data_IF_957507649527
#
_entry.id   IF_957507649527
#
_cell.length_a   1.000
_cell.length_b   1.000
_cell.length_c   1.000
_cell.angle_alpha   90.00
_cell.angle_beta   90.00
_cell.angle_gamma   90.00
#
_symmetry.space_group_name_H-M   'P 1'
#
loop_
_entity.id
_entity.type
_entity.pdbx_description
1 polymer ?
#
# COMPACT_ATOMS: atom_id res chain seq x y z
N UNK A 1 -1.05 -27.70 27.79
CA UNK A 1 -0.71 -27.56 26.31
C UNK A 1 -1.63 -26.44 26.08
N UNK A 2 -1.73 -25.25 26.58
CA UNK A 2 -2.41 -24.31 26.54
C UNK A 2 -2.16 -23.40 26.09
N UNK A 3 -0.43 -23.03 25.78
CA UNK A 3 0.61 -21.91 26.08
C UNK A 3 1.20 -22.31 24.83
N UNK A 4 1.10 -22.30 23.13
CA UNK A 4 1.66 -22.52 22.26
C UNK A 4 2.07 -20.57 21.85
N UNK A 5 0.82 -20.07 22.12
CA UNK A 5 1.26 -18.40 21.76
C UNK A 5 1.24 -17.52 23.02
N UNK A 6 1.63 -16.93 23.07
CA UNK A 6 1.50 -15.96 23.98
C UNK A 6 0.82 -14.96 23.36
N UNK A 7 -0.36 -14.38 24.28
CA UNK A 7 -1.31 -13.92 23.74
C UNK A 7 -2.55 -15.01 22.95
N UNK A 8 -2.37 -15.96 22.83
CA UNK A 8 -3.82 -17.27 22.44
C UNK A 8 -3.26 -17.21 20.75
N UNK A 9 -2.83 -16.20 19.73
CA UNK A 9 -2.85 -15.58 18.22
C UNK A 9 -1.22 -15.55 17.67
N UNK A 10 -1.16 -16.91 16.66
CA UNK A 10 0.01 -16.48 16.04
C UNK A 10 -0.71 -15.82 14.51
N UNK A 11 0.28 -15.03 13.69
CA UNK A 11 0.34 -14.70 12.61
C UNK A 11 1.47 -14.74 12.14
N UNK A 12 1.57 -15.36 10.45
CA UNK A 12 2.24 -15.81 10.05
C UNK A 12 2.65 -15.16 8.43
N UNK A 13 3.31 -14.22 7.97
CA UNK A 13 2.96 -13.79 6.62
C UNK A 13 3.98 -14.33 5.47
N UNK A 14 3.29 -15.09 4.69
CA UNK A 14 4.28 -15.26 3.10
C UNK A 14 4.31 -14.38 2.19
N UNK A 15 4.55 -14.96 1.34
CA UNK A 15 4.32 -14.03 0.10
C UNK A 15 3.08 -14.55 -0.51
N UNK A 16 2.41 -12.99 -0.38
CA UNK A 16 0.58 -13.09 -1.28
C UNK A 16 -0.08 -13.93 0.04
N UNK A 17 0.17 -14.25 1.04
CA UNK A 17 -0.69 -15.11 1.89
C UNK A 17 -0.17 -14.87 3.80
N UNK A 18 -1.45 -14.81 4.08
CA UNK A 18 -1.57 -14.36 5.59
C UNK A 18 -1.80 -16.01 6.22
N UNK A 19 -1.07 -16.41 7.46
CA UNK A 19 -1.84 -17.61 8.40
C UNK A 19 -1.63 -17.20 9.72
N UNK A 20 -2.86 -16.99 9.68
CA UNK A 20 -3.71 -17.16 11.60
C UNK A 20 -3.76 -18.51 12.08
N UNK A 21 -3.31 -18.91 13.07
CA UNK A 21 -3.21 -20.05 14.22
C UNK A 21 -3.77 -18.83 15.65
N UNK A 22 -4.81 -19.63 16.01
CA UNK A 22 -5.45 -19.20 17.61
C UNK A 22 -5.27 -20.84 18.33
N UNK A 23 -5.28 -20.30 19.47
CA UNK A 23 -4.89 -21.31 20.42
C UNK A 23 -6.65 -21.91 20.87
N UNK A 24 -6.51 -23.46 21.20
CA UNK A 24 -7.46 -24.24 20.99
C UNK A 24 -8.86 -23.28 22.05
N UNK A 25 -10.22 -23.11 22.13
CA UNK A 25 -11.23 -22.45 23.14
C UNK A 25 -10.88 -20.99 23.26
N UNK A 26 -9.69 -20.64 22.69
CA UNK A 26 -10.00 -19.22 22.71
C UNK A 26 -11.18 -18.38 21.87
N UNK A 27 -11.14 -18.88 20.72
CA UNK A 27 -12.95 -18.62 20.19
C UNK A 27 -13.84 -19.38 20.19
N UNK A 28 -15.04 -18.61 21.14
CA UNK A 28 -16.56 -19.22 20.71
C UNK A 28 -17.00 -20.06 20.15
N UNK A 29 -16.47 -19.09 18.35
CA UNK A 29 -16.71 -19.90 17.13
C UNK A 29 -15.87 -21.34 16.37
N UNK A 30 -15.25 -22.14 17.18
CA UNK A 30 -13.88 -22.51 17.62
C UNK A 30 -13.03 -22.70 16.19
N UNK A 31 -12.85 -21.46 15.39
CA UNK A 31 -11.78 -20.89 14.56
C UNK A 31 -10.63 -21.71 15.28
N UNK A 32 -9.17 -22.41 14.66
CA UNK A 32 -8.32 -22.48 15.18
C UNK A 32 -7.32 -22.38 14.22
N UNK A 33 -7.20 -22.18 12.90
CA UNK A 33 -6.16 -21.43 11.56
C UNK A 33 -7.27 -20.67 10.36
N UNK A 34 -6.52 -19.87 10.64
CA UNK A 34 -7.27 -19.43 8.99
C UNK A 34 -6.11 -18.71 8.05
N UNK A 35 -6.44 -19.23 6.56
CA UNK A 35 -5.34 -18.92 6.20
C UNK A 35 -6.03 -17.93 4.80
N UNK A 36 -5.21 -16.84 4.57
CA UNK A 36 -5.76 -15.86 3.59
C UNK A 36 -4.95 -15.46 2.39
N UNK A 37 -5.43 -15.55 1.23
CA UNK A 37 -4.48 -15.51 0.03
C UNK A 37 -4.72 -14.42 -0.41
N UNK A 38 -3.87 -13.67 -0.85
CA UNK A 38 -3.76 -12.14 -1.74
C UNK A 38 -3.27 -12.67 -2.84
N UNK A 39 -3.97 -11.25 -4.12
CA UNK A 39 -3.50 -11.24 -5.45
C UNK A 39 -2.58 -10.52 -5.35
N UNK A 40 -2.07 -9.31 -4.46
CA UNK A 40 -0.90 -8.78 -4.41
C UNK A 40 0.00 -9.00 -3.31
N UNK A 41 1.25 -8.32 -3.82
CA UNK A 41 2.30 -8.67 -2.26
C UNK A 41 1.97 -8.11 -1.53
N UNK A 42 1.47 -6.60 -1.50
CA UNK A 42 1.22 -5.53 -0.43
C UNK A 42 -0.05 -6.47 0.58
N UNK A 43 -0.54 -7.25 -0.06
CA UNK A 43 -1.56 -8.60 0.88
C UNK A 43 -2.92 -7.38 0.99
N UNK A 44 -3.64 -6.69 0.21
CA UNK A 44 -4.91 -5.81 0.44
C UNK A 44 -5.94 -6.02 -0.69
N UNK A 45 -5.78 -7.10 -1.62
CA UNK A 45 -7.09 -7.16 -2.19
C UNK A 45 -6.96 -9.41 -2.07
N UNK A 46 -7.99 -9.41 -0.89
CA UNK A 46 -8.64 -11.11 -0.73
C UNK A 46 -8.87 -11.44 -1.96
N UNK A 47 -7.91 -12.55 -1.99
CA UNK A 47 -8.22 -13.72 -3.23
C UNK A 47 -9.34 -14.85 -2.58
N UNK A 48 -9.14 -15.38 -1.35
CA UNK A 48 -9.13 -16.77 -1.18
C UNK A 48 -9.50 -16.54 0.48
N UNK A 49 -10.18 -17.35 1.26
CA UNK A 49 -9.95 -17.71 2.68
C UNK A 49 -10.54 -19.27 3.02
N UNK A 50 -9.53 -19.90 3.39
CA UNK A 50 -9.62 -21.27 3.80
C UNK A 50 -9.60 -21.13 5.77
N UNK A 51 -10.77 -21.34 6.22
CA UNK A 51 -11.13 -21.25 7.45
C UNK A 51 -10.88 -23.19 8.26
N UNK A 52 -10.07 -23.52 9.38
CA UNK A 52 -10.17 -24.86 9.72
C UNK A 52 -10.91 -24.39 11.74
N UNK A 53 -11.80 -26.11 11.48
CA UNK A 53 -12.26 -24.84 13.14
C UNK A 53 -12.28 -26.52 13.78
N UNK A 54 -12.08 -26.41 14.70
CA UNK A 54 -12.16 -27.45 15.89
C UNK A 54 -13.34 -27.35 17.13
N UNK A 55 -13.85 -28.39 17.27
CA UNK A 55 -14.92 -28.32 18.37
C UNK A 55 -16.05 -27.89 18.67
N UNK A 56 -16.72 -27.88 17.19
CA UNK A 56 -18.15 -26.70 16.57
C UNK A 56 -18.71 -27.72 17.06
N UNK A 57 -20.21 -27.84 17.48
CA UNK A 57 -21.51 -28.47 17.98
C UNK A 57 -22.05 -28.84 16.98
N UNK A 58 -21.76 -28.46 15.13
CA UNK A 58 -22.01 -28.83 14.21
C UNK A 58 -21.11 -29.28 13.18
N UNK A 59 -19.88 -30.07 13.55
CA UNK A 59 -19.05 -30.73 13.48
C UNK A 59 -18.32 -29.85 11.67
N UNK A 60 -18.38 -28.66 12.01
CA UNK A 60 -17.47 -27.88 10.96
C UNK A 60 -16.62 -27.98 10.56
N UNK A 61 -15.51 -28.48 10.17
CA UNK A 61 -14.22 -28.94 10.51
C UNK A 61 -13.32 -27.83 9.14
N UNK A 62 -14.24 -27.39 8.44
CA UNK A 62 -13.41 -27.23 7.40
C UNK A 62 -14.28 -25.64 6.24
N UNK A 63 -13.93 -24.68 5.63
CA UNK A 63 -14.38 -23.88 5.28
C UNK A 63 -13.91 -23.07 4.25
N UNK A 64 -13.84 -23.09 2.52
CA UNK A 64 -13.15 -22.62 1.79
C UNK A 64 -13.94 -21.85 1.56
N UNK A 65 -13.67 -20.25 0.85
CA UNK A 65 -14.55 -18.89 0.31
C UNK A 65 -13.57 -18.50 -0.86
N UNK A 66 -14.18 -18.37 -1.60
CA UNK A 66 -13.45 -17.02 -3.12
C UNK A 66 -14.30 -15.91 -2.22
N UNK A 67 -13.16 -14.51 -2.53
CA UNK A 67 -13.50 -13.94 -2.32
C UNK A 67 -13.09 -12.34 -3.33
N UNK A 68 -13.96 -11.37 -3.99
CA UNK A 68 -13.62 -10.45 -4.77
C UNK A 68 -14.07 -9.64 -4.06
N UNK A 69 -13.14 -8.24 -4.33
CA UNK A 69 -14.00 -7.06 -3.58
C UNK A 69 -13.46 -5.92 -4.91
N UNK A 70 -14.54 -5.34 -4.94
CA UNK A 70 -14.19 -4.45 -6.01
C UNK A 70 -14.33 -2.65 -5.56
N UNK A 71 -13.93 -1.73 -5.94
CA UNK A 71 -13.65 -0.46 -5.70
C UNK A 71 -14.97 0.37 -6.49
N UNK A 72 -15.08 1.16 -5.33
CA UNK A 72 -16.95 2.09 -5.73
C UNK A 72 -16.05 2.45 -6.90
N UNK A 73 -17.48 2.34 -8.31
CA UNK A 73 -18.04 2.87 -9.27
C UNK A 73 -18.97 4.33 -8.81
N UNK A 74 -18.53 5.29 -8.96
CA UNK A 74 -19.30 6.45 -8.81
C UNK A 74 -20.68 6.70 -9.68
N UNK A 75 -20.35 6.04 -11.24
CA UNK A 75 -21.53 6.34 -11.87
C UNK A 75 -22.27 5.15 -12.16
N UNK A 76 -22.57 4.21 -11.13
CA UNK A 76 -23.74 3.39 -10.82
C UNK A 76 -24.59 3.75 -9.20
N UNK A 77 -25.82 3.45 -8.83
CA UNK A 77 -26.28 3.62 -7.72
C UNK A 77 -25.52 2.76 -7.10
N UNK A 78 -25.80 2.89 -5.29
CA UNK A 78 -24.71 2.35 -4.70
C UNK A 78 -25.19 0.57 -4.45
N UNK A 79 -26.63 1.01 -4.46
CA UNK A 79 -27.22 -0.02 -4.35
C UNK A 79 -26.88 -1.67 -5.46
N UNK A 80 -26.82 -0.66 -6.84
CA UNK A 80 -26.69 -1.85 -7.89
C UNK A 80 -25.42 -2.03 -8.10
N UNK A 81 -24.30 -1.38 -7.39
CA UNK A 81 -22.43 -1.32 -7.45
C UNK A 81 -22.18 -2.36 -6.67
N UNK A 82 -21.99 -3.44 -6.96
CA UNK A 82 -21.25 -4.91 -5.97
C UNK A 82 -20.00 -4.37 -5.59
N UNK A 83 -19.72 -4.56 -3.88
CA UNK A 83 -18.22 -4.02 -3.23
C UNK A 83 -17.87 -5.20 -3.26
N UNK A 84 -18.09 -6.42 -2.56
CA UNK A 84 -17.57 -7.77 -2.59
C UNK A 84 -18.60 -8.89 -2.69
N UNK A 85 -18.00 -9.60 -3.79
CA UNK A 85 -18.75 -11.52 -4.33
C UNK A 85 -17.55 -12.09 -3.36
N UNK A 86 -18.99 -13.05 -3.05
CA UNK A 86 -18.24 -14.46 -2.16
C UNK A 86 -18.86 -15.64 -2.98
N UNK A 87 -18.21 -16.43 -3.52
CA UNK A 87 -18.16 -17.57 -3.29
C UNK A 87 -18.16 -18.87 -2.43
N UNK A 88 -18.90 -19.16 -2.11
CA UNK A 88 -19.09 -20.33 -1.17
C UNK A 88 -19.26 -21.78 -1.42
N UNK A 89 -17.92 -22.11 -2.50
CA UNK A 89 -18.05 -23.60 -3.30
C UNK A 89 -18.73 -24.47 -2.89
N UNK A 90 -18.28 -24.79 -1.25
CA UNK A 90 -19.02 -26.07 -0.71
C UNK A 90 -20.34 -26.26 -0.38
N UNK A 91 -21.19 -25.16 -0.17
CA UNK A 91 -22.57 -24.36 0.29
C UNK A 91 -23.03 -24.32 -0.76
N UNK A 92 -22.53 -24.21 -2.75
CA UNK A 92 -23.16 -23.56 -3.55
C UNK A 92 -24.02 -22.79 -3.24
N UNK A 93 -23.35 -21.82 -2.61
CA UNK A 93 -23.98 -20.63 -2.60
C UNK A 93 -22.91 -19.45 -3.30
N UNK A 94 -23.77 -17.99 -3.64
CA UNK A 94 -23.21 -16.86 -3.26
C UNK A 94 -23.56 -15.83 -2.79
N UNK A 95 -22.85 -15.01 -1.98
CA UNK A 95 -23.42 -14.01 -1.62
C UNK A 95 -22.51 -12.71 -2.11
N UNK A 96 -23.26 -11.50 -2.81
CA UNK A 96 -22.97 -10.26 -2.95
C UNK A 96 -23.43 -9.17 -2.35
N UNK A 97 -22.33 -8.36 -2.17
CA UNK A 97 -22.43 -7.04 -1.18
C UNK A 97 -22.45 -6.16 -1.66
N UNK A 98 -23.24 -5.54 -1.69
CA UNK A 98 -23.06 -3.99 -2.52
C UNK A 98 -22.23 -2.53 -1.92
N UNK A 99 -22.12 -1.86 -2.80
CA UNK A 99 -21.37 -0.78 -1.65
C UNK A 99 -22.23 -0.06 -1.01
N UNK A 100 -21.68 0.70 -0.01
CA UNK A 100 -22.72 1.49 0.94
C UNK A 100 -23.03 2.71 0.08
N UNK A 101 -24.57 3.37 0.57
CA UNK A 101 -24.93 4.34 0.30
C UNK A 101 -24.53 5.67 1.58
N UNK A 102 -24.73 6.63 1.26
CA UNK A 102 -24.10 7.40 1.53
C UNK A 102 -24.79 8.00 2.45
N UNK A 103 -26.09 7.91 2.68
CA UNK A 103 -26.68 8.30 4.21
C UNK A 103 -27.41 7.14 4.51
N UNK A 104 -26.51 5.80 4.67
CA UNK A 104 -27.25 4.38 5.09
C UNK A 104 -25.70 4.22 6.22
N UNK A 105 -26.19 3.29 7.13
CA UNK A 105 -24.86 2.86 8.08
C UNK A 105 -24.85 1.19 7.28
N UNK A 106 -25.75 0.31 6.63
CA UNK A 106 -25.43 -1.09 6.62
C UNK A 106 -25.85 -0.96 4.93
N UNK A 107 -24.74 -1.89 4.51
CA UNK A 107 -24.65 -1.98 2.48
C UNK A 107 -26.02 -3.20 2.39
N UNK A 108 -26.64 -3.27 1.55
CA UNK A 108 -27.74 -3.83 0.90
C UNK A 108 -26.83 -5.02 0.34
N UNK A 109 -27.25 -6.68 0.71
CA UNK A 109 -27.07 -7.68 0.39
C UNK A 109 -27.50 -8.85 -0.40
N UNK A 110 -27.50 -9.64 -1.46
CA UNK A 110 -28.08 -10.52 -2.12
C UNK A 110 -27.30 -11.57 -1.52
N UNK A 111 -28.08 -13.12 -1.58
CA UNK A 111 -27.49 -14.46 -1.70
C UNK A 111 -28.36 -15.53 -2.81
N UNK A 112 -27.80 -16.24 -3.11
CA UNK A 112 -27.76 -17.18 -4.03
C UNK A 112 -27.94 -18.64 -3.54
N UNK A 113 -28.75 -19.67 -4.02
CA UNK A 113 -28.46 -21.07 -3.44
C UNK A 113 -28.43 -21.42 -5.38
N UNK A 114 -27.30 -22.18 -5.74
CA UNK A 114 -27.65 -22.63 -7.04
C UNK A 114 -28.33 -23.94 -6.91
N UNK A 115 -29.08 -23.84 -8.00
CA UNK A 115 -30.27 -25.46 -8.23
C UNK A 115 -28.95 -26.33 -8.21
N UNK A 116 -29.63 -27.24 -8.00
CA UNK A 116 -28.69 -28.82 -8.49
C UNK A 116 -28.55 -29.25 -9.52
N UNK A 117 -27.48 -29.45 -10.06
CA UNK A 117 -27.16 -29.68 -11.55
C UNK A 117 -27.84 -31.16 -11.85
N UNK A 118 -28.13 -31.63 -13.26
CA UNK A 118 -28.68 -32.71 -13.75
C UNK A 118 -27.76 -33.72 -13.51
N UNK A 119 -28.17 -34.96 -13.14
CA UNK A 119 -27.42 -35.73 -13.07
C UNK A 119 -27.79 -37.07 -14.26
N UNK A 120 -27.41 -37.78 -14.07
CA UNK A 120 -27.64 -39.02 -14.96
C UNK A 120 -29.29 -39.88 -14.68
N UNK A 121 -29.18 -39.49 -13.27
CA UNK A 121 -30.26 -40.14 -12.44
C UNK A 121 -31.44 -38.87 -12.20
N UNK A 122 -31.57 -37.47 -12.36
CA UNK A 122 -32.36 -36.33 -12.04
C UNK A 122 -32.28 -35.59 -12.37
N UNK A 123 -33.23 -34.77 -13.47
CA UNK A 123 -33.41 -33.95 -13.50
C UNK A 123 -33.45 -32.52 -12.76
N UNK A 124 -32.62 -31.86 -13.38
CA UNK A 124 -31.99 -30.70 -12.43
C UNK A 124 -32.83 -29.43 -12.15
N UNK A 125 -32.70 -28.68 -10.76
CA UNK A 125 -33.66 -27.97 -10.62
C UNK A 125 -33.96 -26.68 -11.04
N UNK A 126 -35.12 -26.25 -11.48
CA UNK A 126 -35.74 -25.47 -12.01
C UNK A 126 -35.04 -23.67 -10.94
N UNK A 127 -34.56 -22.78 -11.42
CA UNK A 127 -34.49 -21.83 -10.18
C UNK A 127 -35.92 -21.19 -9.89
N UNK A 128 -36.04 -21.06 -8.40
CA UNK A 128 -36.87 -21.21 -7.91
C UNK A 128 -37.00 -20.03 -6.73
N UNK A 129 -37.86 -19.14 -6.70
CA UNK A 129 -37.79 -17.90 -5.84
C UNK A 129 -37.19 -18.19 -4.97
N UNK A 130 -37.23 -18.96 -3.92
CA UNK A 130 -36.87 -19.36 -2.30
C UNK A 130 -35.49 -19.41 -2.16
N UNK A 131 -34.61 -20.08 -3.92
CA UNK A 131 -33.26 -19.72 -3.76
C UNK A 131 -32.54 -18.40 -3.79
N UNK A 132 -33.13 -17.50 -3.53
CA UNK A 132 -32.85 -16.29 -3.62
C UNK A 132 -33.15 -15.68 -2.42
N UNK A 133 -32.25 -14.59 -1.68
CA UNK A 133 -32.81 -14.05 -0.18
C UNK A 133 -32.16 -12.68 -0.67
N UNK A 134 -32.35 -11.30 -0.63
CA UNK A 134 -31.95 -10.00 -0.46
C UNK A 134 -32.15 -9.47 0.80
N UNK A 135 -31.57 -8.52 1.08
CA UNK A 135 -31.69 -7.57 2.05
C UNK A 135 -31.54 -6.00 1.73
N UNK A 136 -32.62 -5.50 1.46
CA UNK A 136 -32.38 -3.96 1.04
C UNK A 136 -32.47 -3.25 1.84
N UNK A 137 -32.01 -1.92 2.14
CA UNK A 137 -32.09 -1.09 3.02
C UNK A 137 -33.46 -0.33 3.18
N UNK A 138 -34.15 -0.14 1.56
CA UNK A 138 -35.15 0.95 0.89
C UNK A 138 -35.80 -0.50 1.30
N UNK A 139 -37.21 0.05 1.92
CA UNK A 139 -38.20 -0.86 2.14
C UNK A 139 -39.34 -0.58 0.94
N UNK A 140 -38.96 0.09 0.27
CA UNK A 140 -39.97 0.96 -1.02
C UNK A 140 -39.77 0.85 -2.31
N UNK A 141 -38.38 -0.66 -2.44
CA UNK A 141 -37.28 -0.25 -3.49
C UNK A 141 -38.32 -1.81 -4.28
N UNK A 142 -38.82 -1.74 -5.78
CA UNK A 142 -39.41 -2.94 -6.20
C UNK A 142 -38.52 -3.98 -5.63
N UNK A 143 -38.62 -5.47 -5.38
CA UNK A 143 -37.99 -6.69 -6.26
C UNK A 143 -37.67 -6.97 -7.62
N UNK A 144 -36.93 -7.20 -7.83
CA UNK A 144 -36.21 -7.48 -9.06
C UNK A 144 -37.20 -9.03 -9.77
N UNK A 145 -37.23 -9.00 -10.68
CA UNK A 145 -38.57 -9.80 -11.97
C UNK A 145 -37.35 -11.25 -11.46
N UNK A 146 -37.93 -12.27 -11.25
CA UNK A 146 -37.60 -14.00 -11.33
C UNK A 146 -36.80 -13.75 -12.33
N UNK A 147 -36.95 -13.18 -13.69
CA UNK A 147 -35.81 -13.68 -15.04
C UNK A 147 -34.55 -13.12 -14.85
N UNK A 148 -34.95 -11.85 -14.45
CA UNK A 148 -33.65 -10.86 -14.19
C UNK A 148 -32.16 -11.68 -13.27
N UNK A 149 -33.15 -11.94 -11.92
CA UNK A 149 -32.41 -12.70 -11.18
C UNK A 149 -32.02 -14.18 -11.30
N UNK A 150 -32.48 -14.93 -12.41
CA UNK A 150 -31.89 -16.37 -13.01
C UNK A 150 -31.12 -15.66 -14.06
N UNK A 151 -31.10 -14.70 -14.59
CA UNK A 151 -29.89 -14.12 -15.60
C UNK A 151 -28.65 -13.63 -15.12
N UNK A 152 -28.54 -12.91 -13.91
CA UNK A 152 -28.02 -13.03 -12.81
C UNK A 152 -27.40 -13.85 -12.07
N UNK A 153 -27.72 -15.01 -11.68
CA UNK A 153 -27.39 -16.54 -11.04
C UNK A 153 -26.20 -16.84 -12.22
N UNK A 154 -27.09 -17.07 -13.26
CA UNK A 154 -26.55 -17.79 -14.54
C UNK A 154 -25.00 -16.66 -14.77
N UNK A 155 -24.95 -15.68 -14.66
CA UNK A 155 -23.56 -14.92 -14.96
C UNK A 155 -23.19 -15.05 -13.80
N UNK A 156 -23.15 -14.75 -12.71
CA UNK A 156 -22.20 -14.99 -11.20
C UNK A 156 -21.59 -16.41 -11.37
N UNK A 157 -22.77 -17.80 -12.16
CA UNK A 157 -22.10 -18.95 -11.89
C UNK A 157 -21.00 -19.06 -13.24
N UNK A 158 -20.68 -18.36 -14.08
CA UNK A 158 -20.04 -17.80 -14.69
C UNK A 158 -18.98 -17.75 -14.49
N UNK A 159 -18.46 -16.76 -13.86
CA UNK A 159 -18.04 -15.96 -12.80
C UNK A 159 -16.75 -16.58 -12.11
N UNK A 160 -18.17 -17.76 -11.33
CA UNK A 160 -17.48 -18.58 -10.57
C UNK A 160 -16.64 -19.31 -10.69
N UNK A 161 -16.95 -20.30 -12.46
CA UNK A 161 -16.07 -20.88 -12.89
C UNK A 161 -14.83 -19.89 -13.54
N UNK A 162 -14.82 -19.46 -13.94
CA UNK A 162 -13.63 -18.20 -14.10
C UNK A 162 -12.48 -18.16 -13.10
N UNK A 163 -13.27 -17.59 -11.82
CA UNK A 163 -12.28 -17.29 -10.58
C UNK A 163 -11.51 -18.66 -10.33
N UNK A 164 -12.29 -19.84 -10.47
CA UNK A 164 -11.99 -21.20 -9.83
C UNK A 164 -10.96 -21.24 -11.06
N UNK A 165 -10.97 -21.74 -12.15
CA UNK A 165 -10.08 -21.66 -12.64
C UNK A 165 -8.71 -21.17 -12.67
N UNK A 166 -8.44 -19.56 -12.61
CA UNK A 166 -7.58 -18.88 -11.92
C UNK A 166 -6.98 -19.06 -11.02
N UNK A 167 -7.92 -19.90 -10.18
CA UNK A 167 -6.96 -19.80 -8.80
C UNK A 167 -6.29 -21.09 -8.85
N UNK A 168 -7.10 -22.49 -9.59
CA UNK A 168 -6.21 -23.48 -10.21
C UNK A 168 -4.76 -23.79 -11.07
N UNK A 169 -4.69 -22.78 -11.75
CA UNK A 169 -3.76 -22.33 -12.34
C UNK A 169 -2.42 -21.36 -11.73
N UNK A 170 -3.28 -20.65 -10.69
CA UNK A 170 -2.18 -19.95 -9.92
C UNK A 170 -1.51 -20.77 -8.86
N UNK A 171 -2.66 -21.73 -8.21
CA UNK A 171 -1.82 -22.86 -7.31
C UNK A 171 -1.00 -23.59 -7.89
N UNK A 172 -1.42 -23.81 -9.57
CA UNK A 172 -0.13 -24.87 -9.94
C UNK A 172 1.20 -24.10 -10.41
N UNK A 173 1.17 -22.73 -10.84
CA UNK A 173 2.31 -21.96 -10.37
C UNK A 173 2.98 -21.95 -9.49
N UNK A 174 2.40 -21.74 -8.44
CA UNK A 174 3.10 -21.78 -7.00
C UNK A 174 3.48 -22.87 -6.69
N UNK A 175 3.55 -24.43 -7.51
CA UNK A 175 3.96 -25.95 -6.90
C UNK A 175 4.89 -26.13 -7.70
N UNK A 176 4.91 -25.31 -8.89
CA UNK A 176 5.84 -25.61 -10.08
C UNK A 176 7.16 -25.05 -9.48
N UNK A 177 6.98 -23.31 -9.15
CA UNK A 177 8.29 -23.01 -8.44
C UNK A 177 8.71 -23.36 -7.51
N UNK A 178 8.03 -23.97 -6.26
CA UNK A 178 8.66 -24.45 -5.60
C UNK A 178 9.17 -26.03 -5.66
N UNK A 179 8.72 -26.71 -6.96
CA UNK A 179 9.21 -27.67 -6.94
C UNK A 179 10.80 -27.41 -7.84
N UNK A 180 10.57 -26.66 -8.63
CA UNK A 180 12.08 -25.94 -8.96
C UNK A 180 13.20 -25.67 -7.68
N UNK A 181 12.52 -24.59 -6.74
CA UNK A 181 13.22 -24.52 -5.57
C UNK A 181 14.01 -25.80 -5.57
N UNK A 182 13.28 -26.89 -4.86
CA UNK A 182 13.78 -28.05 -4.05
C UNK A 182 14.31 -28.72 -5.09
N UNK A 183 14.33 -28.40 -6.02
CA UNK A 183 15.60 -29.40 -7.11
C UNK A 183 16.62 -28.39 -7.35
N UNK A 184 16.54 -26.95 -7.15
CA UNK A 184 17.67 -26.38 -7.53
C UNK A 184 18.22 -26.23 -5.66
N UNK A 185 17.86 -26.61 -4.73
CA UNK A 185 18.26 -26.70 -3.50
C UNK A 185 18.92 -28.02 -3.39
N UNK A 186 18.70 -29.13 -3.80
CA UNK A 186 18.85 -30.66 -3.59
C UNK A 186 20.57 -30.43 -4.72
N UNK A 187 20.15 -30.01 -5.87
CA UNK A 187 21.95 -29.87 -6.50
C UNK A 187 21.49 -28.01 -6.56
N UNK A 188 22.73 -27.51 -5.94
CA UNK A 188 22.56 -26.48 -5.84
C UNK A 188 24.26 -26.47 -6.64
N UNK A 189 23.74 -26.51 -7.95
CA UNK A 189 24.69 -25.73 -9.25
C UNK A 189 25.57 -24.38 -8.96
N UNK A 190 26.64 -23.73 -8.42
CA UNK A 190 27.05 -22.32 -9.03
C UNK A 190 27.18 -22.29 -10.29
N UNK A 191 26.71 -21.49 -10.95
CA UNK A 191 27.17 -21.12 -12.37
C UNK A 191 28.87 -20.65 -12.35
N UNK A 192 29.49 -20.02 -11.26
CA UNK A 192 30.74 -20.05 -11.31
C UNK A 192 31.10 -20.52 -10.00
N UNK A 193 31.99 -21.20 -9.48
CA UNK A 193 32.91 -21.60 -8.13
C UNK A 193 33.63 -20.37 -7.73
N UNK A 194 33.40 -19.75 -6.62
CA UNK A 194 34.18 -18.60 -6.10
C UNK A 194 35.41 -18.86 -6.18
N UNK A 195 35.91 -20.24 -6.00
CA UNK A 195 37.26 -20.50 -5.59
C UNK A 195 38.21 -20.89 -7.08
N UNK A 196 37.67 -20.88 -7.92
CA UNK A 196 38.10 -20.88 -9.38
C UNK A 196 38.70 -19.86 -9.92
N UNK A 197 40.09 -19.57 -10.22
CA UNK A 197 40.85 -18.58 -10.64
C UNK A 197 39.35 -17.18 -12.19
N UNK A 198 38.80 -18.86 -12.76
CA UNK A 198 37.99 -18.17 -13.91
C UNK A 198 36.26 -17.76 -13.30
N UNK A 199 35.82 -18.46 -12.32
CA UNK A 199 34.54 -17.76 -11.52
C UNK A 199 34.73 -16.67 -11.05
N UNK A 200 36.03 -16.57 -10.36
CA UNK A 200 36.36 -14.89 -9.78
C UNK A 200 36.54 -13.75 -10.85
N UNK A 201 36.99 -14.34 -11.92
CA UNK A 201 37.13 -12.96 -13.29
C UNK A 201 35.44 -12.97 -13.73
N UNK A 202 34.96 -13.68 -13.79
CA UNK A 202 33.57 -13.54 -14.14
C UNK A 202 32.52 -12.84 -12.83
N UNK A 203 32.49 -12.86 -12.00
CA UNK A 203 31.88 -12.52 -10.78
C UNK A 203 32.27 -11.11 -10.73
N UNK A 204 33.71 -11.00 -10.84
CA UNK A 204 34.22 -9.53 -11.03
C UNK A 204 33.58 -8.37 -11.95
N UNK A 205 33.47 -9.12 -13.18
CA UNK A 205 32.25 -9.02 -14.35
C UNK A 205 31.38 -7.92 -14.51
N UNK A 206 30.69 -9.67 -14.17
CA UNK A 206 28.93 -8.91 -13.53
C UNK A 206 29.04 -7.83 -12.76
N UNK A 207 29.44 -8.04 -11.48
CA UNK A 207 29.54 -6.82 -10.59
C UNK A 207 30.15 -5.66 -11.09
N UNK A 208 31.20 -5.55 -12.00
CA UNK A 208 30.87 -3.85 -12.86
C UNK A 208 30.22 -3.76 -13.83
N UNK A 209 29.69 -4.63 -14.43
CA UNK A 209 27.99 -4.59 -15.31
C UNK A 209 27.15 -4.03 -14.15
N UNK A 210 26.55 -4.92 -13.58
CA UNK A 210 25.41 -4.04 -12.67
C UNK A 210 25.94 -2.63 -11.96
N UNK A 211 27.16 -2.53 -11.05
CA UNK A 211 27.71 -1.36 -10.95
C UNK A 211 27.28 -0.42 -12.32
N UNK A 212 27.80 -0.63 -13.37
CA UNK A 212 27.55 0.05 -14.59
C UNK A 212 26.13 0.30 -14.84
N UNK A 213 25.19 -0.41 -14.55
CA UNK A 213 24.02 -0.41 -14.64
C UNK A 213 23.20 0.38 -13.64
N UNK A 214 23.56 0.34 -12.84
CA UNK A 214 23.05 1.23 -11.14
C UNK A 214 23.62 2.58 -11.05
N UNK A 215 25.13 2.81 -11.59
CA UNK A 215 25.28 4.29 -12.27
C UNK A 215 24.86 4.86 -13.53
N UNK A 216 23.89 4.26 -14.42
CA UNK A 216 23.42 4.44 -15.43
C UNK A 216 21.98 4.97 -14.86
N UNK A 217 21.71 4.13 -14.43
CA UNK A 217 20.30 4.49 -13.41
C UNK A 217 20.41 5.58 -12.82
N UNK A 218 21.33 5.84 -11.42
CA UNK A 218 21.83 6.91 -11.14
C UNK A 218 22.04 8.43 -11.87
N UNK A 219 22.45 8.27 -12.84
CA UNK A 219 22.72 9.34 -13.93
C UNK A 219 21.08 9.65 -14.77
N UNK A 220 20.61 8.78 -14.83
CA UNK A 220 19.23 9.13 -15.37
C UNK A 220 18.38 9.49 -14.50
N UNK A 221 18.26 9.76 -12.93
CA UNK A 221 17.14 9.46 -12.19
C UNK A 221 17.85 11.36 -11.54
N UNK A 222 19.42 11.61 -12.04
CA UNK A 222 20.11 12.68 -11.97
C UNK A 222 19.49 13.80 -12.88
N UNK A 223 19.57 13.06 -14.31
CA UNK A 223 19.37 14.30 -15.65
C UNK A 223 17.30 14.07 -15.25
N UNK A 224 16.80 13.57 -15.03
CA UNK A 224 15.40 13.82 -14.52
C UNK A 224 14.91 15.24 -13.64
N UNK A 225 15.91 14.89 -12.45
CA UNK A 225 16.05 15.97 -11.65
C UNK A 225 16.70 17.14 -11.80
N UNK A 226 17.56 17.14 -12.93
CA UNK A 226 18.39 18.71 -13.27
C UNK A 226 16.95 19.12 -14.24
N UNK A 227 15.49 18.50 -14.64
CA UNK A 227 14.77 19.38 -15.26
C UNK A 227 14.00 20.12 -14.81
N UNK A 228 14.65 21.25 -13.79
CA UNK A 228 14.07 21.86 -12.91
C UNK A 228 12.64 23.12 -14.11
N UNK A 229 12.80 22.96 -15.04
CA UNK A 229 11.85 23.42 -16.09
C UNK A 229 10.72 22.91 -16.40
N UNK A 230 11.15 21.17 -16.04
CA UNK A 230 9.72 20.70 -16.85
C UNK A 230 8.27 21.16 -16.22
N UNK A 231 8.13 21.20 -14.99
CA UNK A 231 7.12 21.79 -14.11
C UNK A 231 6.20 22.84 -14.95
N UNK A 232 7.18 23.98 -15.03
CA UNK A 232 6.51 25.31 -15.59
C UNK A 232 6.46 25.33 -17.36
N UNK A 233 6.76 23.73 -18.00
CA UNK A 233 6.64 23.85 -19.15
C UNK A 233 5.49 23.45 -19.86
N UNK A 234 5.52 21.91 -18.54
CA UNK A 234 3.88 21.54 -18.98
C UNK A 234 2.67 22.41 -18.65
N UNK A 235 2.85 23.02 -18.10
CA UNK A 235 1.56 23.98 -17.56
C UNK A 235 1.27 25.44 -18.89
N UNK A 236 2.16 25.00 -19.60
CA UNK A 236 2.22 26.45 -20.86
C UNK A 236 1.64 25.57 -21.85
N UNK A 237 1.24 24.44 -22.17
CA UNK A 237 0.50 23.49 -23.12
C UNK A 237 0.98 23.82 -24.59
N UNK A 238 1.43 24.68 -25.31
CA UNK A 238 1.92 25.70 -26.37
C UNK A 238 3.07 24.93 -26.98
N UNK A 239 2.98 23.96 -28.07
CA UNK A 239 4.12 23.35 -28.32
C UNK A 239 5.45 23.98 -29.33
N UNK A 240 4.83 24.76 -29.51
CA UNK A 240 5.51 25.65 -31.09
C UNK A 240 6.65 26.70 -30.92
N UNK A 241 6.48 27.55 -29.74
CA UNK A 241 7.51 28.68 -29.98
C UNK A 241 7.17 29.41 -28.43
N UNK A 242 8.35 28.76 -28.09
CA UNK A 242 8.51 29.61 -26.09
C UNK A 242 8.22 31.43 -26.51
N UNK A 243 6.95 31.85 -25.92
CA UNK A 243 7.27 33.37 -26.04
C UNK A 243 8.04 34.41 -25.46
N UNK A 244 8.58 35.55 -25.47
CA UNK A 244 9.89 35.81 -24.69
C UNK A 244 9.31 36.96 -23.59
N UNK A 245 8.10 36.98 -23.71
CA UNK A 245 7.22 37.36 -22.22
C UNK A 245 6.85 35.99 -21.61
N UNK A 246 7.04 34.99 -21.93
CA UNK A 246 6.62 33.63 -21.34
C UNK A 246 7.65 32.60 -20.67
N UNK A 247 8.66 33.16 -21.62
CA UNK A 247 10.11 32.83 -20.78
C UNK A 247 10.68 33.38 -20.04
N UNK A 248 10.55 34.96 -19.87
CA UNK A 248 10.49 35.73 -18.61
C UNK A 248 9.74 35.41 -17.53
N UNK A 249 8.55 35.20 -17.86
CA UNK A 249 7.39 34.59 -16.54
C UNK A 249 7.67 33.83 -16.14
N UNK A 250 8.24 32.60 -17.01
CA UNK A 250 9.22 31.05 -16.62
C UNK A 250 10.05 31.67 -15.38
N UNK A 251 11.01 32.12 -15.92
CA UNK A 251 12.03 32.52 -15.62
C UNK A 251 12.19 32.96 -14.04
N UNK A 252 10.91 34.14 -13.72
CA UNK A 252 10.10 34.69 -12.37
C UNK A 252 10.21 33.74 -11.65
N UNK A 253 8.80 33.04 -11.72
CA UNK A 253 8.47 32.22 -11.24
C UNK A 253 9.49 30.85 -10.54
N UNK A 254 10.23 30.56 -11.55
CA UNK A 254 10.69 29.47 -10.90
C UNK A 254 12.07 30.03 -9.94
N UNK A 255 12.43 31.34 -9.89
CA UNK A 255 13.32 31.87 -8.68
C UNK A 255 12.26 32.65 -7.37
N UNK A 256 10.82 33.04 -8.17
CA UNK A 256 10.15 32.87 -6.58
C UNK A 256 9.63 31.80 -6.18
N UNK A 257 9.40 30.36 -6.47
CA UNK A 257 9.57 29.85 -6.01
C UNK A 257 10.41 28.78 -5.58
N UNK A 258 11.84 29.30 -6.00
CA UNK A 258 12.69 28.84 -5.22
C UNK A 258 13.10 29.43 -3.89
N UNK A 259 12.60 30.91 -4.11
CA UNK A 259 12.97 31.38 -2.97
C UNK A 259 12.12 31.56 -1.95
N UNK A 260 10.67 30.87 -2.14
CA UNK A 260 9.70 30.30 -1.58
C UNK A 260 10.38 28.97 -0.48
N UNK A 261 10.64 28.08 -1.28
CA UNK A 261 11.16 26.82 -0.42
C UNK A 261 12.25 26.99 0.11
N UNK A 262 13.29 28.15 -0.08
CA UNK A 262 14.27 28.34 0.89
C UNK A 262 13.73 29.35 2.10
N UNK A 263 12.93 29.96 2.40
CA UNK A 263 11.98 30.31 3.38
C UNK A 263 11.33 29.28 4.49
N UNK A 264 10.80 28.57 3.31
CA UNK A 264 9.71 27.36 3.83
C UNK A 264 10.93 26.52 4.68
N UNK A 265 12.43 26.11 4.26
CA UNK A 265 13.33 25.41 4.58
C UNK A 265 13.79 26.12 6.02
N UNK A 266 13.77 27.38 5.70
CA UNK A 266 14.54 28.23 7.00
C UNK A 266 13.38 28.38 8.14
N UNK A 267 11.82 28.34 8.29
CA UNK A 267 11.35 28.42 8.82
C UNK A 267 10.99 27.15 9.30
N UNK A 268 10.95 25.75 8.99
CA UNK A 268 10.95 24.30 9.23
C UNK A 268 12.09 24.11 10.63
N UNK A 269 13.55 25.10 10.15
CA UNK A 269 14.72 24.82 10.71
C UNK A 269 14.34 25.64 12.52
N UNK A 270 13.50 27.01 12.18
CA UNK A 270 13.07 27.96 13.02
C UNK A 270 12.19 27.23 13.97
N UNK A 271 11.20 26.54 13.30
CA UNK A 271 9.65 25.72 14.53
C UNK A 271 10.59 24.88 14.85
N UNK A 272 11.70 23.82 14.57
CA UNK A 272 12.21 23.23 15.60
C UNK A 272 13.06 23.88 16.56
N UNK A 273 13.35 25.18 16.38
CA UNK A 273 13.72 25.90 17.91
C UNK A 273 13.16 26.47 18.54
N UNK A 274 11.79 27.11 18.00
CA UNK A 274 10.28 27.48 18.82
C UNK A 274 10.41 26.39 20.46
N UNK A 275 10.12 24.88 19.98
CA UNK A 275 9.92 24.19 21.09
C UNK A 275 11.25 24.11 22.04
N UNK A 276 12.28 25.03 21.92
CA UNK A 276 12.25 25.82 23.10
C UNK A 276 12.26 26.08 24.63
N UNK A 277 10.29 26.76 24.45
CA UNK A 277 9.85 26.83 25.28
C UNK A 277 9.09 25.95 26.09
N UNK A 278 9.62 24.59 25.16
CA UNK A 278 9.92 22.96 26.56
C UNK A 278 10.49 22.91 26.91
N UNK A 279 11.94 23.51 26.93
CA UNK A 279 13.10 23.75 27.90
C UNK A 279 12.73 24.72 28.96
N UNK A 280 12.46 25.74 28.57
CA UNK A 280 12.13 26.74 29.46
C UNK A 280 11.21 26.80 31.18
N UNK A 281 10.12 26.33 30.03
CA UNK A 281 8.70 25.53 31.06
C UNK A 281 9.30 24.40 31.70
N UNK A 282 10.40 23.49 31.27
CA UNK A 282 11.26 22.18 32.02
C UNK A 282 11.92 22.78 33.47
N UNK A 283 12.70 24.09 33.14
CA UNK A 283 13.67 24.41 34.36
C UNK A 283 12.45 25.32 34.99
N UNK A 284 11.06 26.10 34.79
CA UNK A 284 10.55 26.14 35.68
C UNK A 284 9.76 25.36 36.85
N UNK A 285 9.63 24.24 36.18
CA UNK A 285 9.16 23.20 36.57
C UNK A 285 10.52 22.40 37.79
N UNK A 286 11.46 22.36 37.31
CA UNK A 286 12.75 22.01 38.03
C UNK A 286 12.97 23.19 39.62
N UNK A 287 12.94 24.45 38.89
CA UNK A 287 13.06 25.43 40.56
C UNK A 287 11.79 24.91 40.94
N UNK A 288 10.62 25.20 40.90
CA UNK A 288 9.71 24.48 41.61
C UNK A 288 9.35 23.56 42.93
N UNK A 289 10.01 21.76 41.84
CA UNK A 289 10.38 21.10 42.58
C UNK A 289 11.17 20.69 43.47
N UNK A 290 12.34 21.63 43.23
CA UNK A 290 14.28 21.28 43.84
C UNK A 290 13.96 20.66 45.36
N UNK A 291 12.99 20.94 46.10
CA UNK A 291 13.20 20.19 47.24
C UNK A 291 12.54 19.04 47.83
N UNK A 292 11.52 18.51 46.88
CA UNK A 292 10.98 17.14 46.58
C UNK A 292 11.94 15.91 45.77
N UNK A 293 13.38 16.28 44.77
CA UNK A 293 13.15 15.34 44.07
C UNK A 293 14.28 14.03 44.40
N UNK A 294 14.24 12.97 43.66
CA UNK A 294 15.01 11.71 44.05
C UNK A 294 15.84 12.02 43.54
N UNK A 295 16.86 11.67 43.56
CA UNK A 295 18.48 11.38 43.04
C UNK A 295 18.21 11.10 41.79
N UNK A 296 17.73 9.99 41.25
CA UNK A 296 17.25 9.80 39.45
C UNK A 296 16.87 10.52 39.00
N UNK A 297 15.68 11.36 39.22
CA UNK A 297 14.85 12.35 38.58
C UNK A 297 15.66 13.76 38.36
N UNK A 298 17.21 13.75 39.32
CA UNK A 298 18.09 15.08 39.43
C UNK A 298 18.65 14.80 38.03
N UNK A 299 18.87 13.42 37.28
CA UNK A 299 19.81 13.15 36.61
C UNK A 299 19.31 12.90 35.25
N UNK A 300 17.98 12.44 35.48
CA UNK A 300 17.37 12.48 34.32
C UNK A 300 17.04 14.08 33.59
N UNK A 301 17.09 14.86 34.72
CA UNK A 301 16.64 16.57 34.36
C UNK A 301 18.01 16.97 33.59
N UNK A 302 18.69 16.56 34.55
CA UNK A 302 20.17 16.86 33.88
C UNK A 302 20.45 16.57 32.35
N UNK A 303 19.96 15.31 32.35
CA UNK A 303 20.11 14.23 30.78
C UNK A 303 19.11 15.25 29.50
N UNK A 304 17.97 15.41 29.86
CA UNK A 304 17.05 16.00 29.02
C UNK A 304 17.64 17.30 28.77
N UNK A 305 18.59 18.39 29.64
CA UNK A 305 18.55 19.51 29.61
C UNK A 305 19.77 19.78 28.86
N UNK A 306 21.14 18.75 28.94
CA UNK A 306 21.81 18.36 28.05
C UNK A 306 21.53 17.67 26.67
N UNK A 307 20.69 17.13 26.66
CA UNK A 307 20.04 17.00 25.24
C UNK A 307 19.36 17.93 24.17
N UNK A 308 18.24 19.09 24.54
CA UNK A 308 17.44 19.91 24.31
C UNK A 308 18.84 20.71 24.30
N UNK A 309 19.42 21.19 24.72
CA UNK A 309 20.94 21.98 24.63
C UNK A 309 21.15 21.88 23.08
N UNK A 310 21.97 20.89 22.98
CA UNK A 310 22.66 19.76 21.97
C UNK A 310 21.53 20.16 20.84
N UNK A 311 20.25 20.14 20.54
CA UNK A 311 19.36 19.85 19.82
C UNK A 311 19.01 21.58 19.63
N UNK A 312 19.13 22.32 19.77
CA UNK A 312 19.31 23.97 20.13
C UNK A 312 20.21 24.61 19.54
N UNK A 313 21.53 23.83 19.77
CA UNK A 313 22.89 24.52 19.14
C UNK A 313 23.20 23.74 17.98
N UNK A 314 22.53 22.81 17.75
CA UNK A 314 22.66 21.66 15.91
C UNK A 314 21.88 23.25 15.27
N UNK A 315 20.29 22.97 15.76
CA UNK A 315 19.44 23.79 14.90
C UNK A 315 20.04 25.39 14.65
N UNK A 316 21.06 25.68 15.61
CA UNK A 316 20.89 27.22 15.55
C UNK A 316 22.33 27.33 14.29
N UNK A 317 23.43 26.41 14.41
CA UNK A 317 24.31 26.13 13.13
C UNK A 317 23.64 26.14 11.83
N UNK A 318 23.11 24.75 11.84
CA UNK A 318 22.16 24.65 10.40
C UNK A 318 21.63 25.85 9.74
N UNK A 319 20.48 26.81 10.85
CA UNK A 319 20.17 27.71 10.05
C UNK A 319 21.31 29.00 9.98
N UNK A 320 22.29 29.16 10.52
CA UNK A 320 23.02 29.84 10.17
C UNK A 320 23.92 29.56 8.46
N UNK A 321 24.17 28.19 8.77
CA UNK A 321 24.63 27.87 7.22
C UNK A 321 23.58 27.58 6.42
N UNK A 322 22.88 27.64 6.36
CA UNK A 322 21.18 27.63 5.72
C UNK A 322 21.38 29.09 4.91
N UNK A 323 21.44 30.11 6.25
CA UNK A 323 21.47 31.71 5.55
C UNK A 323 22.08 32.12 4.76
N UNK A 324 23.82 31.48 5.10
CA UNK A 324 24.69 31.52 4.45
C UNK A 324 24.97 31.24 3.15
N UNK A 325 24.42 29.60 2.76
CA UNK A 325 24.46 29.12 1.74
C UNK A 325 23.24 29.67 0.60
N UNK A 326 21.96 29.73 1.29
CA UNK A 326 20.86 30.45 0.33
C UNK A 326 21.49 31.22 -0.95
N UNK A 327 21.78 32.58 -0.74
CA UNK A 327 22.38 33.23 -1.15
C UNK A 327 23.29 32.87 -2.88
N UNK A 328 24.29 32.21 -2.65
CA UNK A 328 24.98 30.93 -3.20
C UNK A 328 24.12 30.40 -3.92
N UNK A 329 23.13 29.29 -3.27
CA UNK A 329 22.14 28.60 -4.20
C UNK A 329 21.34 29.52 -5.21
N UNK A 330 20.68 30.32 -4.70
CA UNK A 330 20.27 31.28 -5.56
C UNK A 330 20.79 31.75 -6.93
N UNK A 331 21.77 32.63 -6.78
CA UNK A 331 22.75 32.96 -7.52
C UNK A 331 23.33 31.69 -8.43
N UNK A 332 23.37 30.45 -8.22
CA UNK A 332 24.10 29.40 -9.16
C UNK A 332 22.44 28.91 -9.72
N UNK A 333 21.52 28.81 -9.45
CA UNK A 333 20.31 28.66 -10.16
C UNK A 333 19.62 29.50 -11.08
N UNK A 334 19.34 31.24 -10.88
CA UNK A 334 19.85 32.01 -11.88
C UNK A 334 21.01 31.96 -13.44
N UNK A 335 21.50 31.64 -12.63
CA UNK A 335 22.73 31.43 -13.25
C UNK A 335 22.69 30.67 -14.49
N UNK A 336 22.31 28.87 -14.20
CA UNK A 336 21.74 27.86 -14.77
C UNK A 336 21.10 28.13 -15.41
N UNK A 337 19.57 29.00 -15.32
CA UNK A 337 18.26 29.34 -16.07
C UNK A 337 18.89 30.44 -17.20
N UNK A 338 19.63 31.49 -16.73
CA UNK A 338 20.17 32.04 -18.14
C UNK A 338 20.96 31.46 -19.18
N UNK A 339 21.65 30.46 -18.56
CA UNK A 339 22.09 29.32 -19.65
C UNK A 339 21.76 28.36 -20.40
N UNK A 340 20.43 28.38 -19.90
CA UNK A 340 19.59 27.20 -20.59
C UNK A 340 18.96 27.22 -21.59
N UNK A 341 19.74 26.44 -22.67
CA UNK A 341 18.90 26.54 -24.46
C UNK A 341 17.46 26.92 -24.67
N UNK A 342 16.70 26.88 -23.57
CA UNK A 342 14.98 26.93 -23.98
C UNK A 342 15.03 28.20 -23.36
N UNK A 343 15.68 28.78 -22.35
CA UNK A 343 15.43 30.18 -21.96
C UNK A 343 16.19 31.31 -22.54
N UNK A 344 17.34 31.23 -22.80
CA UNK A 344 18.87 32.05 -23.03
C UNK A 344 18.43 32.82 -24.45
N UNK A 345 17.35 32.39 -25.55
CA UNK A 345 17.80 33.10 -26.49
C UNK A 345 16.90 34.09 -26.27
N UNK A 346 15.71 34.20 -24.98
CA UNK A 346 14.57 35.15 -24.62
C UNK A 346 15.08 36.05 -24.07
N UNK A 347 15.75 35.56 -23.08
CA UNK A 347 16.36 36.23 -21.75
C UNK A 347 17.35 37.15 -21.95
N UNK A 348 18.38 36.98 -23.10
CA UNK A 348 19.51 37.73 -23.61
C UNK A 348 19.15 39.11 -24.51
N UNK A 349 17.86 39.49 -25.26
CA UNK A 349 17.45 40.34 -26.02
C UNK A 349 17.05 41.31 -24.95
N UNK A 350 18.09 42.75 -24.69
CA UNK A 350 17.86 44.08 -24.36
C UNK A 350 16.85 44.88 -25.27
#
# INVERSE_FOLDING_TARGET
>A
METRWPGGQKVTHYRKAQLEKFAPYLRPDGLNTRLTTYKDLDCTEVVMVKEWYQHRNDYLEEREKVVECFHRNRSKPANEDVAQRVFLLAQRRIELTYHLEDHRFIPSKRSFIKPQESTEKKKGEDFTSDMESSFQVDPSEKPLKTLALNDMLVALMKDEEKVVCQIKESKQEVRDIVACREQEERDVQLEFSPWTTTGAAMARGQRQEMEHLAAEEQRWLQEKEKDILAPFLIRLDNAETLSAEDAKHIHQDCLAEFKQRLAEHANLIQERYEKTQELQSKQEWYQKNQLNMTKPQEEEYLTYCHEKTLQICVAKKRLSMHKEAAPQKYWTLDQKLRSDPRLAPHLLTF
#
